data_IF_311801800484
#
_entry.id   IF_311801800484
#
_cell.length_a   1.000
_cell.length_b   1.000
_cell.length_c   1.000
_cell.angle_alpha   90.00
_cell.angle_beta   90.00
_cell.angle_gamma   90.00
#
_symmetry.space_group_name_H-M   'P 1'
#
loop_
_entity.id
_entity.type
_entity.pdbx_description
1 polymer ?
#
# COMPACT_ATOMS: atom_id res chain seq x y z
N UNK A 1 19.20 11.21 0.96
CA UNK A 1 17.94 11.16 1.08
C UNK A 1 17.99 9.78 1.98
N UNK A 2 16.71 9.28 2.66
CA UNK A 2 16.72 8.57 3.90
C UNK A 2 15.45 7.85 3.48
N UNK A 3 16.01 6.46 3.37
CA UNK A 3 14.66 5.53 2.69
C UNK A 3 13.61 5.37 3.88
N UNK A 4 12.68 4.98 3.13
CA UNK A 4 11.28 4.85 4.29
C UNK A 4 10.69 3.67 3.70
N UNK A 5 9.81 3.07 4.80
CA UNK A 5 8.70 2.17 4.47
C UNK A 5 7.79 2.88 2.83
N UNK A 6 7.34 2.48 2.07
CA UNK A 6 6.28 2.75 0.92
C UNK A 6 5.56 2.32 1.49
N UNK A 7 3.82 3.09 0.67
CA UNK A 7 2.59 2.47 0.95
C UNK A 7 1.95 2.71 -0.57
N UNK A 8 1.71 1.61 -0.57
CA UNK A 8 0.53 1.55 -1.48
C UNK A 8 -1.24 1.11 -1.21
N UNK A 9 -1.72 1.52 -2.01
CA UNK A 9 -3.26 1.70 -1.39
C UNK A 9 -3.67 1.20 -2.60
N UNK A 10 -4.85 0.31 -2.46
CA UNK A 10 -5.57 -0.98 -3.50
C UNK A 10 -6.93 -0.75 -2.88
N UNK A 11 -7.70 0.02 -3.67
CA UNK A 11 -9.53 -0.13 -3.62
C UNK A 11 -9.82 -0.38 -4.95
N UNK A 12 -11.07 -1.19 -4.90
CA UNK A 12 -12.28 -1.33 -5.71
C UNK A 12 -12.50 -0.23 -6.40
N UNK A 13 -12.29 1.18 -5.78
CA UNK A 13 -12.86 2.27 -6.49
C UNK A 13 -11.15 2.68 -6.57
N UNK A 14 -11.15 3.33 -7.86
CA UNK A 14 -9.97 4.08 -8.37
C UNK A 14 -9.94 5.88 -7.70
N UNK A 15 -11.67 6.41 -7.64
CA UNK A 15 -11.50 7.44 -7.05
C UNK A 15 -10.71 7.54 -5.12
N UNK A 16 -11.43 6.46 -4.81
CA UNK A 16 -11.02 6.21 -3.67
C UNK A 16 -9.96 5.61 -3.35
N UNK A 17 -9.04 5.09 -4.32
CA UNK A 17 -7.56 5.39 -4.06
C UNK A 17 -6.84 5.95 -4.20
N UNK A 18 -7.29 6.81 -4.83
CA UNK A 18 -6.62 8.44 -5.33
C UNK A 18 -7.12 9.48 -4.75
N UNK A 19 -8.05 9.58 -3.98
CA UNK A 19 -7.98 10.42 -2.69
C UNK A 19 -7.85 10.02 -1.77
N UNK A 20 -7.35 8.83 -0.98
CA UNK A 20 -6.80 8.23 -0.14
C UNK A 20 -5.01 8.29 -0.22
N UNK A 21 -4.45 8.61 -1.37
CA UNK A 21 -3.30 8.70 -1.63
C UNK A 21 -2.93 10.10 -1.71
N UNK A 22 -4.09 10.92 -1.97
CA UNK A 22 -3.61 12.48 -2.36
C UNK A 22 -4.07 13.19 -0.81
N UNK A 23 -4.78 12.51 0.23
CA UNK A 23 -4.90 12.71 2.02
C UNK A 23 -3.16 12.40 2.78
N UNK A 24 -3.33 11.08 2.25
CA UNK A 24 -1.56 10.56 2.79
C UNK A 24 -0.87 12.31 2.39
N UNK A 25 -0.48 11.81 1.31
CA UNK A 25 0.67 13.08 0.50
C UNK A 25 0.92 14.17 1.50
N UNK A 26 -0.59 14.53 1.78
CA UNK A 26 -0.55 15.99 2.10
C UNK A 26 0.01 16.17 3.71
N UNK A 27 -0.29 14.60 4.48
CA UNK A 27 -0.19 14.45 6.01
C UNK A 27 1.05 14.24 6.21
N UNK A 28 2.08 13.25 5.03
CA UNK A 28 3.20 12.94 5.36
C UNK A 28 4.62 13.65 4.68
N UNK A 29 4.28 14.17 3.54
CA UNK A 29 5.15 15.09 2.68
C UNK A 29 5.55 14.11 1.61
N UNK A 30 7.00 14.37 0.94
CA UNK A 30 7.56 13.72 -0.02
C UNK A 30 8.16 12.55 0.55
N UNK A 31 8.56 12.09 1.79
CA UNK A 31 9.48 11.31 2.13
C UNK A 31 9.25 10.17 2.75
N UNK A 32 7.82 9.70 2.15
CA UNK A 32 7.07 8.59 1.75
C UNK A 32 6.74 8.63 0.68
N UNK A 33 7.00 7.39 -0.24
CA UNK A 33 6.64 7.20 -1.33
C UNK A 33 5.28 6.39 -1.05
N UNK A 34 4.07 6.71 -2.44
CA UNK A 34 2.64 6.37 -1.71
C UNK A 34 2.49 6.03 -3.22
N UNK A 35 2.14 5.31 -3.63
CA UNK A 35 1.46 4.45 -5.19
C UNK A 35 -0.15 3.95 -4.74
N UNK A 36 -1.11 3.97 -5.94
CA UNK A 36 -1.87 3.80 -5.51
C UNK A 36 -3.18 3.30 -6.74
N UNK A 37 -3.94 2.24 -6.98
CA UNK A 37 -4.66 1.70 -8.14
C UNK A 37 -6.06 1.05 -7.49
N UNK A 38 -6.59 1.16 -8.58
CA UNK A 38 -8.25 0.63 -8.69
C UNK A 38 -9.00 0.99 -9.45
N UNK A 39 -10.10 0.05 -9.62
CA UNK A 39 -10.72 0.09 -10.53
C UNK A 39 -10.65 -1.31 -11.24
N UNK A 40 -11.29 -1.64 -12.26
CA UNK A 40 -10.95 -2.36 -13.85
C UNK A 40 -10.81 -1.95 -14.67
N UNK A 41 -10.04 -2.41 -15.59
CA UNK A 41 -9.52 -2.27 -16.83
C UNK A 41 -10.80 -1.07 -17.66
N UNK A 42 -12.39 -1.27 -17.20
CA UNK A 42 -13.10 -1.02 -18.35
C UNK A 42 -13.65 0.56 -17.57
N UNK A 43 -12.99 0.63 -16.57
CA UNK A 43 -13.05 2.04 -15.46
C UNK A 43 -13.91 1.94 -14.61
N UNK A 44 -14.83 0.48 -14.06
CA UNK A 44 -16.04 0.34 -13.26
C UNK A 44 -14.91 -0.30 -11.87
N UNK A 45 -16.30 -0.86 -10.53
CA UNK A 45 -15.58 -1.45 -9.75
C UNK A 45 -14.91 -2.81 -9.65
N UNK A 46 -13.22 -2.89 -8.85
CA UNK A 46 -12.47 -4.18 -9.23
C UNK A 46 -10.93 -3.49 -8.56
N UNK A 47 -10.52 -4.88 -8.87
CA UNK A 47 -8.94 -4.33 -9.01
C UNK A 47 -8.34 -5.78 -9.91
N UNK A 48 -6.79 -5.11 -10.19
CA UNK A 48 -6.23 -5.34 -11.05
C UNK A 48 -4.60 -6.14 -10.93
N UNK A 49 -4.18 -7.54 -10.79
CA UNK A 49 -3.29 -7.88 -10.64
C UNK A 49 -1.90 -7.48 -10.78
N UNK A 50 -2.20 -6.99 -12.46
CA UNK A 50 -0.96 -6.10 -12.64
C UNK A 50 -0.83 -5.12 -12.88
N UNK A 51 -1.36 -4.34 -12.76
CA UNK A 51 -1.89 -2.80 -12.09
C UNK A 51 -1.19 -2.89 -10.92
N UNK A 52 -1.25 -3.81 -9.37
CA UNK A 52 -0.87 -3.86 -8.27
C UNK A 52 0.60 -3.72 -8.14
N UNK A 53 0.63 -4.67 -9.16
CA UNK A 53 2.46 -5.29 -9.24
C UNK A 53 2.95 -4.48 -9.91
N UNK A 54 2.64 -3.48 -10.74
CA UNK A 54 3.26 -2.27 -11.14
C UNK A 54 3.38 -0.95 -10.33
N UNK A 55 2.42 -1.04 -9.06
CA UNK A 55 1.90 -0.15 -7.97
C UNK A 55 3.72 -0.06 -7.50
N UNK A 56 3.35 -1.57 -6.89
CA UNK A 56 4.51 -2.03 -5.65
C UNK A 56 6.07 -2.00 -6.54
N UNK A 57 6.33 -2.20 -7.78
CA UNK A 57 7.30 -1.72 -8.46
C UNK A 57 7.81 -0.32 -8.30
N UNK A 58 6.88 0.24 -8.78
CA UNK A 58 7.12 2.34 -9.00
C UNK A 58 7.79 2.68 -7.20
N UNK A 59 7.15 1.80 -6.07
CA UNK A 59 7.64 2.45 -5.02
C UNK A 59 8.53 1.95 -4.01
N UNK A 60 9.13 0.37 -4.78
CA UNK A 60 9.65 -0.52 -3.90
C UNK A 60 11.20 0.16 -3.67
N UNK A 61 11.29 -0.51 -2.50
CA UNK A 61 13.12 0.21 -1.84
C UNK A 61 13.18 -0.40 -1.12
N UNK A 62 14.70 -0.70 -0.16
CA UNK A 62 15.02 -1.67 0.84
C UNK A 62 14.15 -1.88 2.07
N UNK A 63 13.85 -0.52 2.28
CA UNK A 63 12.60 -0.42 3.53
C UNK A 63 11.43 -1.44 3.85
N UNK A 64 11.27 -1.52 2.09
CA UNK A 64 9.61 -2.18 1.97
C UNK A 64 8.90 -1.73 1.83
N UNK A 65 7.70 -2.49 1.39
CA UNK A 65 6.33 -1.39 1.03
C UNK A 65 5.13 -2.41 1.90
N UNK A 66 3.89 -1.51 2.25
CA UNK A 66 2.82 -1.78 2.81
C UNK A 66 1.76 -0.88 1.79
N UNK A 67 1.12 -2.27 1.84
CA UNK A 67 -0.03 -2.22 1.23
C UNK A 67 -1.39 -2.22 1.68
N UNK A 68 -2.39 -1.52 1.67
CA UNK A 68 -3.25 -1.42 2.33
C UNK A 68 -4.57 -1.87 1.29
N UNK A 69 -5.07 -2.37 1.70
CA UNK A 69 -6.59 -3.36 0.93
C UNK A 69 -8.11 -2.30 1.25
N UNK A 70 -8.67 -2.61 0.43
CA UNK A 70 -10.59 -2.41 0.90
C UNK A 70 -11.39 -3.52 1.06
N UNK A 71 -11.12 -3.98 0.20
CA UNK A 71 -11.98 -5.58 0.50
C UNK A 71 -11.20 -6.74 -0.18
N UNK A 72 -11.92 -8.08 0.17
CA UNK A 72 -11.47 -8.82 0.05
C UNK A 72 -10.93 -9.75 -1.04
N UNK A 73 -11.86 -9.32 -2.75
CA UNK A 73 -10.75 -9.41 -3.59
C UNK A 73 -9.41 -8.37 -4.18
N UNK A 74 -9.22 -6.89 -3.16
CA UNK A 74 -8.07 -6.73 -3.53
C UNK A 74 -6.91 -7.37 -2.60
N UNK A 75 -7.31 -7.90 -1.31
CA UNK A 75 -6.36 -8.77 -0.49
C UNK A 75 -5.60 -9.82 -1.09
N UNK A 76 -6.82 -10.52 -2.07
CA UNK A 76 -6.45 -11.93 -2.86
C UNK A 76 -5.23 -11.34 -4.18
N UNK A 77 -6.30 -10.31 -4.25
CA UNK A 77 -5.45 -9.48 -5.95
C UNK A 77 -3.70 -9.13 -5.23
N UNK A 78 -3.64 -8.83 -4.53
CA UNK A 78 -2.50 -7.68 -3.62
C UNK A 78 -1.64 -9.08 -3.88
N UNK A 79 -1.82 -10.11 -3.27
CA UNK A 79 -1.08 -11.37 -2.73
C UNK A 79 -1.02 -12.39 -3.49
N UNK A 80 -1.46 -12.13 -5.02
CA UNK A 80 -0.86 -12.82 -6.14
C UNK A 80 0.24 -11.98 -7.05
N UNK A 81 0.05 -10.26 -6.88
CA UNK A 81 1.20 -9.47 -7.41
C UNK A 81 1.95 -9.66 -6.54
N UNK A 82 2.19 -9.87 -5.51
CA UNK A 82 3.31 -10.23 -4.40
C UNK A 82 3.86 -11.13 -4.93
N UNK A 83 3.74 -12.70 -5.50
CA UNK A 83 3.74 -13.74 -5.87
C UNK A 83 5.00 -13.92 -6.71
N UNK A 84 4.30 -12.42 -8.11
CA UNK A 84 4.74 -12.26 -9.41
C UNK A 84 5.73 -11.30 -9.48
N UNK A 85 6.25 -10.99 -7.53
CA UNK A 85 7.76 -10.17 -7.95
C UNK A 85 9.02 -11.02 -7.80
N UNK A 86 10.21 -10.54 -7.98
CA UNK A 86 11.51 -10.83 -7.35
C UNK A 86 11.39 -11.76 -6.14
N UNK A 87 12.11 -12.79 -6.43
CA UNK A 87 11.75 -13.61 -4.85
C UNK A 87 12.28 -12.76 -3.74
N UNK A 88 13.34 -12.16 -3.48
CA UNK A 88 13.78 -11.64 -2.76
C UNK A 88 13.02 -10.42 -2.25
N UNK A 89 12.31 -9.74 -3.10
CA UNK A 89 11.32 -8.79 -3.10
C UNK A 89 9.86 -9.01 -2.00
N UNK A 90 9.64 -10.37 -2.48
CA UNK A 90 8.33 -10.70 -1.66
C UNK A 90 8.48 -10.73 -0.15
N UNK A 91 9.64 -10.99 0.12
CA UNK A 91 9.57 -11.54 1.71
C UNK A 91 9.53 -9.70 2.26
N UNK A 92 9.84 -8.55 1.64
CA UNK A 92 9.69 -6.94 1.70
C UNK A 92 8.75 -6.36 1.46
N UNK A 93 7.48 -6.98 1.01
CA UNK A 93 5.96 -6.74 0.97
C UNK A 93 4.98 -7.28 1.57
N UNK A 94 4.55 -6.45 2.03
CA UNK A 94 3.30 -6.87 3.63
C UNK A 94 1.76 -6.36 2.66
N UNK A 95 0.74 -7.07 3.12
CA UNK A 95 -0.45 -6.76 3.04
C UNK A 95 -1.13 -6.29 4.75
N UNK A 96 -1.42 -5.50 5.17
CA UNK A 96 -1.91 -4.90 6.02
C UNK A 96 -3.53 -5.33 6.02
N UNK A 97 -3.85 -5.49 7.20
CA UNK A 97 -5.42 -5.85 7.47
C UNK A 97 -6.00 -4.96 8.48
N UNK A 98 -6.46 -3.69 7.77
CA UNK A 98 -6.73 -2.47 8.33
C UNK A 98 -7.70 -2.18 7.26
N UNK A 99 -8.47 -1.04 7.83
CA UNK A 99 -9.31 -0.27 6.73
C UNK A 99 -8.01 0.58 5.97
N UNK A 100 -8.56 0.68 4.56
CA UNK A 100 -7.72 0.96 3.67
C UNK A 100 -7.56 2.77 3.71
N UNK A 101 -8.25 3.34 4.36
CA UNK A 101 -8.35 5.17 4.40
C UNK A 101 -7.26 5.48 5.77
N UNK A 102 -8.23 4.74 6.90
CA UNK A 102 -6.95 5.04 8.08
C UNK A 102 -5.86 4.31 8.64
N UNK A 103 -6.13 2.80 7.84
CA UNK A 103 -4.69 2.27 7.80
C UNK A 103 -3.70 2.78 6.91
N UNK A 104 -3.83 3.26 5.45
CA UNK A 104 -3.20 4.30 4.40
C UNK A 104 -2.02 5.35 5.94
N UNK A 105 -3.35 5.93 6.24
CA UNK A 105 -2.80 7.62 7.73
C UNK A 105 -1.85 6.88 8.54
N UNK A 106 -1.97 5.87 9.38
CA UNK A 106 -1.18 5.40 9.79
C UNK A 106 0.00 4.32 9.36
N UNK A 107 -0.20 4.00 8.79
CA UNK A 107 0.93 3.37 8.21
C UNK A 107 2.18 4.59 7.77
N UNK A 108 1.61 5.38 6.85
CA UNK A 108 2.36 6.52 6.56
C UNK A 108 3.20 7.01 7.79
N UNK A 109 2.30 7.69 8.50
CA UNK A 109 2.74 8.29 9.71
C UNK A 109 3.76 7.69 10.19
N UNK A 110 3.61 6.31 10.48
CA UNK A 110 5.09 5.67 11.29
C UNK A 110 6.05 5.00 10.15
N UNK A 111 5.87 5.60 9.13
CA UNK A 111 7.19 5.03 7.80
C UNK A 111 7.51 6.70 8.13
N UNK A 112 7.08 7.32 7.85
CA UNK A 112 7.43 8.95 7.79
C UNK A 112 8.31 9.23 8.74
N UNK A 113 7.86 8.27 10.28
CA UNK A 113 8.94 8.13 11.55
C UNK A 113 10.51 7.47 11.57
N UNK A 114 10.52 6.98 9.98
CA UNK A 114 11.71 5.82 9.69
C UNK A 114 11.82 4.37 10.11
N UNK A 115 10.19 4.27 10.51
CA UNK A 115 10.02 2.86 11.55
C UNK A 115 10.29 1.64 10.39
N UNK A 116 10.24 0.60 10.74
CA UNK A 116 10.99 -0.92 10.04
C UNK A 116 9.07 -1.12 9.42
N UNK A 117 9.54 -2.04 8.71
CA UNK A 117 7.97 -2.53 7.71
C UNK A 117 7.31 -3.44 8.81
N UNK A 118 8.02 -4.24 9.66
CA UNK A 118 6.97 -4.49 10.88
C UNK A 118 6.51 -3.59 11.59
N UNK A 119 7.12 -2.69 12.13
CA UNK A 119 6.25 -1.63 12.94
C UNK A 119 5.37 -0.69 12.24
N UNK A 120 5.69 -0.39 10.57
CA UNK A 120 4.47 0.24 9.98
C UNK A 120 3.22 -0.98 9.89
N UNK A 121 3.34 -2.31 9.87
CA UNK A 121 2.24 -2.63 9.54
C UNK A 121 1.48 -3.08 11.00
N UNK A 122 2.15 -3.60 12.20
CA UNK A 122 1.69 -3.52 13.63
C UNK A 122 1.12 -2.64 13.91
N UNK A 123 1.66 -0.83 13.02
CA UNK A 123 0.80 0.35 13.65
C UNK A 123 -0.55 0.38 12.77
N UNK A 124 -0.49 0.13 11.60
CA UNK A 124 -1.41 0.29 10.80
C UNK A 124 -2.50 -0.89 11.21
N UNK A 125 -2.08 -2.26 12.00
CA UNK A 125 -3.55 -2.89 12.22
C UNK A 125 -3.94 -3.03 13.88
N UNK A 126 -2.97 -2.07 14.66
CA UNK A 126 -3.18 -2.52 15.44
C UNK A 126 -4.77 -1.96 16.55
N UNK A 127 -4.65 -0.73 15.51
CA UNK A 127 -6.18 0.71 15.78
C UNK A 127 -7.27 -0.07 15.38
N UNK A 128 -7.53 -1.47 14.87
CA UNK A 128 -8.46 -1.97 14.67
C UNK A 128 -8.92 -3.27 14.84
N UNK A 129 -7.78 -3.85 16.04
CA UNK A 129 -8.40 -5.25 16.66
C UNK A 129 -9.45 -5.17 17.74
#
# INVERSE_FOLDING_TARGET
MTDRVSIVIVSHSSDVARGAAAMVRQMVGREVRVAHCGGNAAGGLGTDVAAIKHCIEQVYGPKGVAVLVDLGGAETNSEMAIEMLPKDWQANVVVCSAPVVEGAVMAATEAAGGSSLAKVRATAEEMFR
#
